data_IF_499972232599
#
_entry.id   IF_499972232599
#
_cell.length_a   1.000
_cell.length_b   1.000
_cell.length_c   1.000
_cell.angle_alpha   90.00
_cell.angle_beta   90.00
_cell.angle_gamma   90.00
#
_symmetry.space_group_name_H-M   'P 1'
#
loop_
_entity.id
_entity.type
_entity.pdbx_description
1 polymer ?
#
# COMPACT_ATOMS: atom_id res chain seq x y z
N UNK A 1 35.46 -20.50 -12.30
CA UNK A 1 35.24 -19.76 -13.83
C UNK A 1 33.81 -20.12 -13.82
N UNK A 2 33.05 -19.59 -14.59
CA UNK A 2 31.42 -19.71 -15.02
C UNK A 2 31.91 -20.60 -16.44
N UNK A 3 31.67 -20.84 -16.98
CA UNK A 3 31.47 -21.06 -18.95
C UNK A 3 29.63 -21.25 -18.78
N UNK A 4 30.32 -20.02 -19.76
CA UNK A 4 28.87 -19.40 -20.18
C UNK A 4 28.43 -20.36 -21.16
N UNK A 5 26.81 -20.42 -21.52
CA UNK A 5 26.15 -21.21 -22.46
C UNK A 5 26.57 -21.47 -23.91
N UNK A 6 27.97 -20.12 -24.56
CA UNK A 6 28.28 -20.15 -25.94
C UNK A 6 30.02 -21.75 -25.62
N UNK A 7 30.18 -22.04 -23.84
CA UNK A 7 31.12 -22.93 -24.02
C UNK A 7 30.61 -23.89 -24.06
N UNK A 8 29.92 -24.46 -24.16
CA UNK A 8 28.89 -26.19 -24.17
C UNK A 8 29.24 -26.67 -25.20
N UNK A 9 30.44 -27.45 -25.28
CA UNK A 9 30.53 -27.95 -26.47
C UNK A 9 28.79 -29.24 -26.89
N UNK A 10 28.80 -29.66 -27.77
CA UNK A 10 28.08 -30.46 -27.64
C UNK A 10 28.36 -31.96 -27.10
N UNK A 11 29.15 -32.45 -26.99
CA UNK A 11 29.69 -33.41 -26.45
C UNK A 11 30.16 -32.90 -24.58
N UNK A 12 30.10 -32.26 -24.61
CA UNK A 12 29.71 -31.68 -23.16
C UNK A 12 28.02 -32.15 -22.74
N UNK A 13 27.09 -31.65 -23.71
CA UNK A 13 25.92 -31.44 -23.52
C UNK A 13 25.63 -32.99 -23.73
N UNK A 14 25.98 -33.98 -24.67
CA UNK A 14 25.95 -35.13 -24.45
C UNK A 14 25.90 -35.98 -23.08
N UNK A 15 27.62 -35.39 -22.47
CA UNK A 15 27.16 -36.15 -20.99
C UNK A 15 26.30 -35.78 -20.18
N UNK A 16 25.67 -34.62 -20.16
CA UNK A 16 25.06 -34.05 -19.09
C UNK A 16 23.87 -35.13 -18.37
N UNK A 17 23.50 -36.14 -19.33
CA UNK A 17 22.57 -37.25 -19.14
C UNK A 17 23.41 -38.27 -18.13
N UNK A 18 24.63 -38.16 -18.44
CA UNK A 18 25.25 -39.69 -17.81
C UNK A 18 25.79 -38.66 -16.37
N UNK A 19 26.26 -37.82 -16.86
CA UNK A 19 26.71 -36.93 -15.33
C UNK A 19 25.96 -36.95 -14.18
N UNK A 20 24.18 -36.42 -14.76
CA UNK A 20 23.40 -36.42 -13.55
C UNK A 20 22.73 -37.77 -13.31
N UNK A 21 22.94 -38.54 -14.20
CA UNK A 21 22.96 -40.11 -13.81
C UNK A 21 23.77 -40.54 -12.59
N UNK A 22 25.12 -40.59 -12.61
CA UNK A 22 26.42 -40.63 -12.00
C UNK A 22 26.23 -40.12 -10.34
N UNK A 23 25.41 -38.59 -10.39
CA UNK A 23 25.19 -37.75 -9.57
C UNK A 23 23.73 -38.13 -8.32
N UNK A 24 23.04 -38.73 -9.73
CA UNK A 24 21.98 -39.35 -8.44
C UNK A 24 22.30 -40.12 -8.01
N UNK A 25 22.93 -41.57 -8.45
CA UNK A 25 23.60 -42.84 -8.07
C UNK A 25 24.40 -42.85 -6.56
N UNK A 26 24.64 -41.21 -6.70
CA UNK A 26 25.75 -40.91 -5.77
C UNK A 26 25.55 -39.88 -4.93
N UNK A 27 24.27 -39.68 -4.94
CA UNK A 27 23.40 -38.70 -3.91
C UNK A 27 23.26 -39.66 -2.55
N UNK A 28 23.63 -38.88 -1.49
CA UNK A 28 23.07 -39.08 -0.30
C UNK A 28 21.65 -39.74 -0.19
N UNK A 29 21.55 -40.60 0.69
CA UNK A 29 19.72 -40.84 1.29
C UNK A 29 19.42 -40.08 2.12
N UNK A 30 20.25 -39.41 2.96
CA UNK A 30 20.19 -38.35 4.04
C UNK A 30 19.07 -37.34 3.38
N UNK A 31 17.58 -37.38 4.17
CA UNK A 31 16.37 -36.71 4.06
C UNK A 31 16.82 -35.14 4.10
N UNK A 32 16.08 -34.74 2.62
CA UNK A 32 16.28 -33.19 2.75
C UNK A 32 15.79 -32.57 3.93
N UNK A 33 16.10 -31.58 4.49
CA UNK A 33 15.61 -30.89 5.38
C UNK A 33 14.15 -30.21 5.71
N UNK A 34 13.25 -30.74 6.65
CA UNK A 34 11.68 -29.97 6.25
C UNK A 34 11.76 -28.68 5.87
N UNK A 35 12.51 -27.90 6.14
CA UNK A 35 12.21 -26.23 5.54
C UNK A 35 13.82 -25.85 5.36
N UNK A 36 14.11 -25.22 4.09
CA UNK A 36 15.07 -24.50 4.52
C UNK A 36 15.67 -22.80 5.08
N UNK A 37 17.09 -22.36 5.43
CA UNK A 37 17.19 -21.37 6.17
C UNK A 37 16.44 -19.96 4.65
N UNK A 38 16.14 -19.89 3.51
CA UNK A 38 15.82 -19.26 2.73
C UNK A 38 14.09 -19.54 3.07
N UNK A 39 13.68 -20.39 3.43
CA UNK A 39 12.03 -20.57 3.68
C UNK A 39 12.19 -19.88 5.04
N UNK A 40 13.00 -20.23 6.19
CA UNK A 40 12.49 -19.21 7.43
C UNK A 40 13.02 -18.23 7.62
N UNK A 41 13.96 -17.55 6.45
CA UNK A 41 14.02 -15.91 6.24
C UNK A 41 12.66 -15.43 5.71
N UNK A 42 12.08 -16.04 4.44
CA UNK A 42 11.14 -15.58 3.63
C UNK A 42 9.79 -15.44 4.65
N UNK A 43 9.49 -16.78 5.48
CA UNK A 43 8.63 -16.48 6.64
C UNK A 43 8.59 -15.06 7.42
N UNK A 44 9.95 -14.88 8.19
CA UNK A 44 10.38 -14.16 9.05
C UNK A 44 9.75 -12.51 8.46
N UNK A 45 10.55 -12.75 7.11
CA UNK A 45 9.83 -11.09 6.45
C UNK A 45 8.95 -10.96 5.99
N UNK A 46 8.40 -11.98 5.40
CA UNK A 46 6.92 -12.01 5.12
C UNK A 46 5.90 -12.62 5.50
N UNK A 47 5.78 -12.71 6.90
CA UNK A 47 4.64 -13.16 7.39
C UNK A 47 3.05 -12.70 6.86
N UNK A 48 2.06 -14.29 6.71
CA UNK A 48 1.11 -13.30 6.67
C UNK A 48 0.01 -12.92 7.50
N UNK A 49 0.42 -12.92 8.66
CA UNK A 49 -0.15 -12.18 9.60
C UNK A 49 0.72 -12.18 10.91
N UNK A 50 1.12 -10.60 11.47
CA UNK A 50 1.66 -10.37 13.07
C UNK A 50 0.48 -9.75 14.07
N UNK A 51 0.66 -10.47 15.20
CA UNK A 51 -0.03 -10.16 16.41
C UNK A 51 1.12 -9.14 17.52
N UNK A 52 0.25 -8.30 17.74
CA UNK A 52 0.98 -7.21 18.24
C UNK A 52 0.06 -6.71 19.17
N UNK A 53 0.63 -5.48 20.27
CA UNK A 53 -0.05 -4.52 21.13
C UNK A 53 -0.02 -3.80 20.85
N UNK A 54 -0.99 -2.70 21.44
CA UNK A 54 -1.20 -1.25 21.02
C UNK A 54 -0.32 -0.73 22.67
N UNK A 55 1.22 -0.57 22.10
CA UNK A 55 2.20 0.19 23.22
C UNK A 55 2.10 1.46 23.68
N UNK A 56 1.46 2.36 22.93
CA UNK A 56 1.41 3.55 23.01
C UNK A 56 0.66 4.08 22.26
N UNK A 57 -0.58 5.09 22.50
CA UNK A 57 -1.51 6.05 21.80
C UNK A 57 -0.31 7.75 22.14
N UNK A 58 -0.31 7.83 20.46
CA UNK A 58 0.08 9.62 20.96
C UNK A 58 -1.29 10.40 20.40
N UNK A 59 -1.87 11.55 20.42
CA UNK A 59 -3.15 12.20 20.13
C UNK A 59 -2.05 13.34 19.31
N UNK A 60 -2.28 13.11 17.93
CA UNK A 60 -1.50 14.45 17.13
C UNK A 60 -2.50 15.47 16.59
N UNK A 61 -3.71 15.61 16.45
CA UNK A 61 -4.39 16.68 16.44
C UNK A 61 -5.86 16.03 16.37
N UNK A 62 -7.08 16.50 16.71
CA UNK A 62 -8.27 16.05 16.77
C UNK A 62 -9.11 14.79 16.08
N UNK A 63 -8.75 14.76 15.13
CA UNK A 63 -8.77 13.32 14.19
C UNK A 63 -7.70 12.81 13.92
N UNK A 64 -6.70 12.77 14.46
CA UNK A 64 -5.90 11.87 13.96
C UNK A 64 -4.69 11.60 15.06
N UNK A 65 -4.24 10.58 15.16
CA UNK A 65 -3.65 9.20 16.67
C UNK A 65 -2.43 8.80 15.89
N UNK A 66 -1.33 8.64 16.72
CA UNK A 66 -0.26 7.61 16.36
C UNK A 66 -0.24 6.72 17.19
N UNK A 67 -0.04 5.23 17.00
CA UNK A 67 -0.41 4.12 17.28
C UNK A 67 0.86 3.24 17.40
N UNK A 68 1.42 3.43 18.29
CA UNK A 68 3.02 2.26 18.65
C UNK A 68 2.33 0.95 18.67
N UNK A 69 2.74 -0.06 17.89
CA UNK A 69 2.28 -0.73 17.91
C UNK A 69 4.01 -2.06 18.12
N UNK A 70 4.01 -2.81 19.05
CA UNK A 70 5.43 -3.96 19.56
C UNK A 70 4.33 -5.58 19.19
N UNK A 71 5.85 -6.12 19.19
CA UNK A 71 4.98 -7.54 19.08
C UNK A 71 4.50 -8.32 19.95
N UNK A 72 3.68 -9.00 19.79
CA UNK A 72 2.83 -10.00 21.06
C UNK A 72 3.41 -11.10 20.85
N UNK A 73 4.35 -11.01 21.69
CA UNK A 73 5.21 -12.76 21.36
C UNK A 73 4.28 -14.17 22.56
N UNK A 74 3.33 -13.54 23.19
CA UNK A 74 2.37 -15.06 23.90
C UNK A 74 1.15 -15.46 22.73
N UNK A 75 1.18 -14.67 21.67
CA UNK A 75 0.44 -15.05 19.93
C UNK A 75 1.20 -15.21 19.21
N UNK A 76 2.60 -15.39 19.38
CA UNK A 76 3.68 -15.49 18.22
C UNK A 76 4.17 -14.90 17.52
N UNK A 77 4.13 -13.86 17.87
CA UNK A 77 5.18 -12.39 16.83
C UNK A 77 6.02 -12.66 18.34
N UNK A 78 7.41 -12.38 17.73
CA UNK A 78 8.31 -12.38 18.96
C UNK A 78 9.12 -10.79 18.12
N UNK A 79 9.11 -10.67 17.04
CA UNK A 79 9.62 -9.61 16.38
C UNK A 79 9.14 -9.14 15.00
N UNK A 80 9.24 -8.08 14.38
CA UNK A 80 8.29 -7.28 13.60
C UNK A 80 9.18 -7.20 12.08
N UNK A 81 8.79 -8.01 11.31
CA UNK A 81 8.80 -7.92 10.00
C UNK A 81 9.84 -6.66 9.39
N UNK A 82 11.02 -6.75 8.33
CA UNK A 82 11.62 -5.89 7.93
C UNK A 82 10.69 -5.25 6.96
N UNK A 83 11.29 -3.70 6.49
CA UNK A 83 9.99 -3.45 5.42
C UNK A 83 11.00 -2.16 4.67
N UNK A 84 10.78 -1.69 3.76
CA UNK A 84 11.25 -0.65 2.63
C UNK A 84 10.24 0.49 3.55
N UNK A 85 11.11 1.81 4.04
CA UNK A 85 10.36 3.22 3.91
C UNK A 85 9.41 3.45 3.02
N UNK A 86 8.31 3.64 3.58
CA UNK A 86 7.20 4.28 2.45
C UNK A 86 6.09 2.53 2.28
N UNK A 87 6.30 1.86 2.53
CA UNK A 87 4.97 0.47 2.62
C UNK A 87 4.41 0.70 3.81
N UNK A 88 3.33 -0.21 3.72
CA UNK A 88 1.88 -0.02 4.68
C UNK A 88 2.08 -1.70 5.44
N UNK A 89 0.92 -1.24 6.30
CA UNK A 89 0.17 -2.86 6.86
C UNK A 89 -1.06 -2.57 6.69
N UNK A 90 -1.75 -4.14 6.36
CA UNK A 90 -3.18 -4.47 6.96
C UNK A 90 -3.71 -3.89 8.35
N UNK A 91 -4.14 -3.73 8.92
CA UNK A 91 -4.70 -3.72 10.22
C UNK A 91 -6.04 -4.91 9.70
N UNK A 92 -6.36 -6.03 10.73
CA UNK A 92 -6.98 -6.40 10.64
C UNK A 92 -8.57 -6.46 11.56
N UNK A 93 -9.62 -6.35 11.40
CA UNK A 93 -10.61 -5.80 12.29
C UNK A 93 -11.82 -6.55 12.63
N UNK A 94 -12.45 -7.22 13.13
CA UNK A 94 -13.74 -8.04 13.20
C UNK A 94 -14.52 -6.84 13.83
N UNK A 95 -15.99 -6.08 12.80
CA UNK A 95 -16.67 -5.45 13.38
C UNK A 95 -18.11 -5.77 13.53
N UNK A 96 -18.40 -6.41 14.57
CA UNK A 96 -19.97 -7.29 14.36
C UNK A 96 -20.40 -7.80 13.35
N UNK A 97 -19.09 -8.83 13.21
CA UNK A 97 -19.46 -10.31 12.20
C UNK A 97 -18.93 -9.67 10.77
N UNK A 98 -18.39 -8.43 10.71
CA UNK A 98 -18.18 -8.08 9.28
C UNK A 98 -16.16 -7.91 9.35
N UNK A 99 -15.73 -9.15 8.97
CA UNK A 99 -14.34 -9.03 8.72
C UNK A 99 -13.86 -8.20 8.07
N UNK A 100 -13.07 -6.92 8.36
CA UNK A 100 -12.47 -6.21 7.31
C UNK A 100 -10.69 -5.95 6.89
N UNK A 101 -10.31 -4.82 6.85
CA UNK A 101 -9.11 -4.64 6.76
C UNK A 101 -8.70 -3.07 6.31
N UNK A 102 -7.41 -2.66 6.68
CA UNK A 102 -7.40 -1.28 6.04
C UNK A 102 -5.82 -1.51 5.89
N UNK A 103 -5.66 -0.51 4.99
CA UNK A 103 -3.63 -0.70 5.03
C UNK A 103 -3.88 0.93 5.56
N UNK A 104 -2.57 0.91 5.93
CA UNK A 104 -2.19 1.95 6.88
C UNK A 104 0.10 2.23 6.77
N UNK A 105 -0.30 3.60 5.99
CA UNK A 105 1.04 3.30 5.65
C UNK A 105 2.09 3.43 6.88
N UNK A 106 3.51 2.71 7.44
CA UNK A 106 4.19 2.36 8.53
C UNK A 106 4.83 4.28 8.31
N UNK A 107 4.77 4.68 9.35
CA UNK A 107 5.26 6.27 10.18
C UNK A 107 6.20 6.39 10.67
N UNK A 108 6.60 4.93 11.17
CA UNK A 108 8.17 4.70 11.54
C UNK A 108 9.38 4.37 10.73
N UNK A 109 10.50 4.23 10.74
CA UNK A 109 11.60 3.62 9.99
C UNK A 109 11.92 2.19 10.03
N UNK A 110 12.45 1.73 8.89
CA UNK A 110 12.61 0.00 9.15
C UNK A 110 13.67 -0.02 10.30
N UNK A 111 14.69 1.31 10.93
CA UNK A 111 15.28 0.73 11.96
C UNK A 111 14.45 0.64 13.33
N UNK A 112 13.26 1.10 13.19
CA UNK A 112 12.30 0.82 14.19
C UNK A 112 11.90 -0.46 14.59
N UNK A 113 11.64 -1.47 13.10
CA UNK A 113 10.92 -2.10 13.18
C UNK A 113 12.22 -3.27 13.49
N UNK A 114 13.11 -2.93 13.33
CA UNK A 114 14.59 -3.82 13.74
C UNK A 114 14.69 -3.79 15.26
N UNK A 115 14.40 -2.75 15.69
CA UNK A 115 13.96 -2.18 17.34
C UNK A 115 13.24 -2.43 18.46
N UNK A 116 12.32 -3.09 17.73
CA UNK A 116 10.67 -3.97 17.97
C UNK A 116 9.19 -2.85 18.09
N UNK A 117 9.29 -2.31 17.38
CA UNK A 117 8.18 -1.54 17.02
C UNK A 117 7.79 -0.82 15.46
N UNK A 118 6.37 -0.58 15.27
CA UNK A 118 6.07 -0.35 13.90
C UNK A 118 5.02 1.44 14.69
N UNK A 119 5.13 2.30 13.79
CA UNK A 119 4.21 3.25 14.18
C UNK A 119 2.89 3.73 12.99
N UNK A 120 1.64 3.55 13.21
CA UNK A 120 0.90 3.54 12.17
C UNK A 120 -0.05 5.19 12.51
N UNK A 121 -0.05 5.86 12.06
CA UNK A 121 -0.99 7.04 12.11
C UNK A 121 -2.59 7.14 11.84
N UNK A 122 -3.32 7.05 11.96
CA UNK A 122 -4.36 6.95 11.57
C UNK A 122 -5.36 8.19 11.99
N UNK A 123 -6.00 8.53 10.55
CA UNK A 123 -6.44 10.06 10.45
C UNK A 123 -8.13 9.63 10.70
N UNK A 124 -9.02 9.62 11.50
CA UNK A 124 -10.18 9.68 11.30
C UNK A 124 -11.09 10.16 9.86
N UNK A 125 -11.87 9.17 9.09
CA UNK A 125 -12.53 9.88 8.09
C UNK A 125 -14.00 9.92 8.17
N UNK A 126 -14.64 10.98 8.21
CA UNK A 126 -16.20 10.98 7.99
C UNK A 126 -16.86 10.13 7.61
N UNK A 127 -17.48 9.42 8.30
CA UNK A 127 -18.86 8.29 7.76
C UNK A 127 -17.73 7.19 7.79
N UNK A 128 -16.36 7.32 7.75
CA UNK A 128 -16.02 5.76 7.70
C UNK A 128 -15.26 4.81 8.74
N UNK A 129 -15.68 3.63 8.63
CA UNK A 129 -16.22 2.44 9.38
C UNK A 129 -15.07 2.30 10.06
N UNK A 130 -13.73 1.91 9.60
CA UNK A 130 -12.88 1.44 10.14
C UNK A 130 -11.38 2.20 10.83
N UNK A 131 -11.59 3.74 10.43
CA UNK A 131 -11.03 4.47 11.08
C UNK A 131 -11.18 5.09 12.30
N UNK A 132 -12.61 5.17 12.35
CA UNK A 132 -13.83 5.93 13.74
C UNK A 132 -13.38 4.45 14.59
N UNK A 133 -13.88 2.98 14.11
CA UNK A 133 -14.07 1.79 15.01
C UNK A 133 -12.31 1.76 15.92
N UNK A 134 -10.95 2.04 15.66
CA UNK A 134 -9.89 1.82 15.84
C UNK A 134 -9.85 3.34 16.70
N UNK A 135 -10.17 4.72 16.16
CA UNK A 135 -10.38 5.72 17.11
C UNK A 135 -10.87 6.06 18.14
N UNK A 136 -12.07 5.60 18.23
CA UNK A 136 -12.87 5.46 19.28
C UNK A 136 -12.88 4.11 20.37
N UNK A 137 -12.15 2.90 19.87
CA UNK A 137 -11.78 1.57 20.46
C UNK A 137 -10.76 1.33 21.47
N UNK A 138 -9.43 2.07 20.19
CA UNK A 138 -8.49 1.24 20.53
C UNK A 138 -7.96 2.05 21.72
N UNK A 139 -7.30 1.25 22.87
CA UNK A 139 -6.31 1.61 24.04
C UNK A 139 -5.13 1.45 23.93
N UNK A 140 -4.11 1.28 25.10
CA UNK A 140 -2.95 0.95 25.04
C UNK A 140 -2.98 -0.52 26.01
N UNK A 141 -2.37 -1.39 25.43
CA UNK A 141 -2.98 -3.01 25.98
C UNK A 141 -3.25 -4.04 24.68
N UNK A 142 -4.39 -3.07 24.47
CA UNK A 142 -5.14 -3.80 23.14
C UNK A 142 -4.32 -4.41 22.20
N UNK A 143 -4.64 -5.83 21.72
CA UNK A 143 -4.44 -6.53 20.97
C UNK A 143 -4.47 -6.01 19.83
N UNK A 144 -3.87 -6.12 18.91
CA UNK A 144 -4.15 -6.08 17.08
C UNK A 144 -3.12 -6.61 16.37
N UNK A 145 -4.26 -7.61 15.30
CA UNK A 145 -3.79 -7.83 13.64
C UNK A 145 -3.55 -7.51 13.03
N UNK A 146 -2.08 -8.09 12.27
CA UNK A 146 -1.25 -7.04 11.48
C UNK A 146 -1.48 -7.86 10.29
N UNK A 147 -1.03 -7.20 9.08
CA UNK A 147 -0.32 -8.50 8.14
C UNK A 147 1.13 -7.96 7.87
N UNK A 148 1.88 -8.74 7.32
CA UNK A 148 3.25 -8.86 6.80
C UNK A 148 3.46 -6.94 6.32
N UNK A 149 4.61 -6.27 6.19
CA UNK A 149 4.58 -5.10 5.21
C UNK A 149 4.18 -5.57 3.43
N UNK A 150 3.91 -4.46 3.14
CA UNK A 150 3.09 -4.31 1.85
C UNK A 150 3.04 -3.08 0.86
N UNK A 151 3.01 -2.93 -0.56
CA UNK A 151 3.57 -1.58 -0.98
C UNK A 151 4.73 -1.75 -1.67
N UNK A 152 4.47 -0.37 -2.88
CA UNK A 152 5.47 -0.29 -3.80
C UNK A 152 5.82 1.19 -4.12
N UNK A 153 5.41 2.06 -3.07
CA UNK A 153 5.98 2.77 -2.65
C UNK A 153 7.31 3.27 -1.90
N UNK A 154 8.09 2.59 -2.41
CA UNK A 154 9.27 2.66 -1.78
C UNK A 154 10.61 2.98 -2.55
N UNK A 155 12.02 3.80 -2.32
CA UNK A 155 13.00 4.51 -3.23
C UNK A 155 14.00 3.12 -3.50
N UNK A 156 13.99 3.29 -5.19
CA UNK A 156 14.87 2.45 -5.30
C UNK A 156 15.99 3.20 -6.31
N UNK A 157 17.38 3.17 -6.41
CA UNK A 157 18.30 3.45 -7.16
C UNK A 157 17.97 3.18 -8.75
N UNK A 158 17.52 2.41 -9.06
CA UNK A 158 17.50 1.84 -10.17
C UNK A 158 16.55 2.45 -11.12
N UNK A 159 15.03 2.50 -10.27
CA UNK A 159 14.14 3.20 -10.66
C UNK A 159 13.94 5.15 -10.77
N UNK A 160 14.11 5.53 -9.99
CA UNK A 160 14.07 6.76 -9.42
C UNK A 160 15.30 8.01 -9.47
N UNK A 161 15.23 8.76 -9.84
CA UNK A 161 15.93 9.71 -9.90
C UNK A 161 16.73 9.85 -7.96
N UNK A 162 17.90 10.70 -7.92
CA UNK A 162 18.62 11.07 -6.84
C UNK A 162 17.93 12.00 -5.69
N UNK A 163 16.76 13.11 -6.31
CA UNK A 163 15.70 13.58 -5.81
C UNK A 163 14.85 13.30 -5.73
N UNK A 164 14.51 13.22 -4.97
CA UNK A 164 12.41 12.90 -4.86
C UNK A 164 11.93 13.79 -4.28
N UNK A 165 10.95 14.18 -5.22
CA UNK A 165 9.89 15.56 -5.06
C UNK A 165 8.56 15.06 -4.01
N UNK A 166 8.76 15.20 -2.86
CA UNK A 166 7.05 14.23 -2.47
C UNK A 166 6.29 15.96 -2.30
N UNK A 167 4.94 14.94 -2.63
CA UNK A 167 3.95 15.87 -2.78
C UNK A 167 2.89 15.11 -1.69
N UNK A 168 2.85 15.76 -0.41
CA UNK A 168 1.84 15.19 0.79
C UNK A 168 0.63 15.88 0.99
N UNK A 169 -0.31 15.08 1.33
CA UNK A 169 -1.47 15.80 1.47
C UNK A 169 -2.37 15.02 3.33
N UNK A 170 -2.98 16.02 3.96
CA UNK A 170 -3.01 15.56 5.10
C UNK A 170 -2.41 14.05 5.68
N UNK A 171 -3.03 13.01 5.80
CA UNK A 171 -2.17 11.70 6.67
C UNK A 171 -1.50 11.43 5.70
N UNK A 172 -1.08 11.58 4.45
CA UNK A 172 -0.26 10.79 3.25
C UNK A 172 1.34 11.64 3.10
N UNK A 173 1.55 12.28 4.69
CA UNK A 173 2.68 12.54 4.90
C UNK A 173 3.80 11.48 5.32
N UNK A 174 3.08 10.51 5.96
CA UNK A 174 2.90 9.23 6.74
C UNK A 174 3.87 8.73 6.01
N UNK A 175 4.42 8.08 4.98
CA UNK A 175 5.07 7.37 4.15
C UNK A 175 6.30 8.25 3.85
N UNK A 176 6.65 9.54 3.70
CA UNK A 176 7.53 10.32 3.50
C UNK A 176 8.24 10.39 5.26
N UNK A 177 7.33 10.64 6.29
CA UNK A 177 8.14 10.51 7.86
C UNK A 177 9.05 9.02 7.77
N UNK A 178 8.37 8.14 7.63
CA UNK A 178 9.62 6.65 7.04
C UNK A 178 10.70 7.16 6.40
N UNK A 179 10.29 7.57 5.01
CA UNK A 179 11.46 7.96 4.48
C UNK A 179 12.80 9.03 4.74
N UNK A 180 12.51 10.00 5.32
CA UNK A 180 12.96 10.73 5.79
C UNK A 180 13.92 10.36 7.08
N UNK A 181 12.94 9.76 8.10
CA UNK A 181 13.83 8.55 9.11
C UNK A 181 14.98 8.02 8.69
N UNK A 182 14.16 7.16 7.60
CA UNK A 182 15.37 5.83 6.85
C UNK A 182 16.30 6.78 6.35
N UNK A 183 16.51 8.08 5.90
CA UNK A 183 17.48 9.14 5.39
C UNK A 183 18.27 8.95 6.58
N UNK A 184 17.87 9.46 7.53
CA UNK A 184 18.97 10.04 8.61
C UNK A 184 19.45 8.85 9.00
N UNK A 185 18.91 7.68 9.44
CA UNK A 185 19.23 6.42 10.01
C UNK A 185 20.34 5.64 9.13
N UNK A 186 20.93 6.35 7.92
CA UNK A 186 21.96 6.21 7.31
C UNK A 186 21.57 4.72 6.16
N UNK A 187 20.32 3.88 6.05
CA UNK A 187 19.74 3.52 5.46
C UNK A 187 19.74 3.34 4.14
N UNK A 188 18.96 4.39 3.94
CA UNK A 188 18.53 4.86 2.30
C UNK A 188 19.63 6.57 1.93
N UNK A 189 19.91 6.85 0.95
CA UNK A 189 21.06 7.78 0.13
C UNK A 189 20.16 7.94 -0.73
N UNK A 190 18.88 9.49 -0.84
CA UNK A 190 18.62 9.98 -1.61
C UNK A 190 18.12 10.87 -1.34
N UNK A 191 18.09 12.62 -1.92
CA UNK A 191 17.33 13.71 -1.25
C UNK A 191 15.77 13.54 -1.13
N UNK A 192 15.23 14.39 -0.17
CA UNK A 192 13.75 14.30 -0.07
C UNK A 192 13.29 15.61 0.03
N UNK A 193 12.53 16.18 -0.76
CA UNK A 193 12.10 17.51 -1.15
C UNK A 193 10.61 17.11 -0.76
N UNK A 194 9.88 17.41 0.41
CA UNK A 194 8.44 17.19 0.93
C UNK A 194 7.61 18.74 0.65
N UNK A 195 6.76 19.04 -0.30
CA UNK A 195 6.11 19.87 -0.23
C UNK A 195 4.73 19.39 0.01
N UNK A 196 4.29 19.86 1.08
CA UNK A 196 3.13 19.13 2.57
C UNK A 196 2.20 20.19 2.19
N UNK A 197 1.01 19.85 1.26
CA UNK A 197 -0.60 20.60 1.43
C UNK A 197 -0.92 20.32 3.01
N UNK A 198 -1.71 21.77 3.48
CA UNK A 198 -2.68 21.26 5.17
C UNK A 198 -3.56 22.73 4.47
N UNK A 199 -4.52 22.60 5.31
CA UNK A 199 -5.39 23.94 5.39
C UNK A 199 -5.05 25.11 6.01
N UNK A 200 -4.76 24.85 7.31
CA UNK A 200 -3.70 25.76 8.23
C UNK A 200 -3.00 25.37 8.53
N UNK A 201 -1.87 26.15 9.07
CA UNK A 201 -0.72 25.58 9.80
C UNK A 201 -0.80 24.80 11.18
N UNK A 202 -1.93 24.71 11.45
CA UNK A 202 -2.49 24.01 13.00
C UNK A 202 -3.36 22.30 12.84
N UNK A 203 -3.18 22.15 11.37
CA UNK A 203 -3.66 20.95 11.15
C UNK A 203 -1.84 20.55 10.56
N UNK A 204 -0.88 20.69 10.55
CA UNK A 204 0.08 19.95 9.92
C UNK A 204 0.55 19.23 11.02
N UNK A 205 0.62 17.97 10.70
CA UNK A 205 0.74 16.58 11.67
C UNK A 205 2.78 16.71 11.39
N UNK A 206 3.29 16.21 12.58
CA UNK A 206 4.56 16.22 12.46
C UNK A 206 5.62 17.48 12.18
N UNK A 207 4.96 18.21 11.92
CA UNK A 207 6.04 19.63 11.71
C UNK A 207 7.22 19.57 12.63
N UNK A 208 7.14 19.25 14.18
CA UNK A 208 8.20 19.47 14.99
C UNK A 208 9.19 18.35 14.86
N UNK A 209 8.76 16.84 14.50
CA UNK A 209 9.25 15.96 13.77
C UNK A 209 10.41 16.03 12.44
N UNK A 210 9.49 17.01 11.36
CA UNK A 210 10.22 17.36 10.39
C UNK A 210 11.27 18.42 10.66
N UNK A 211 11.53 19.61 11.23
CA UNK A 211 11.49 20.53 11.69
C UNK A 211 13.41 20.16 12.00
N UNK A 212 13.35 19.01 12.68
CA UNK A 212 14.14 18.20 13.36
C UNK A 212 15.08 17.13 12.45
N UNK A 213 14.54 16.64 11.87
CA UNK A 213 14.85 15.84 10.90
C UNK A 213 16.28 16.61 9.72
N UNK A 214 15.00 17.43 9.23
CA UNK A 214 15.76 18.63 8.24
C UNK A 214 17.28 19.23 8.88
N UNK A 215 17.23 19.18 9.88
CA UNK A 215 18.06 20.06 11.34
C UNK A 215 19.42 18.72 11.01
N UNK A 216 19.08 17.51 11.34
CA UNK A 216 19.89 16.37 11.53
C UNK A 216 20.27 16.10 9.87
N UNK A 217 19.68 16.49 9.02
CA UNK A 217 19.95 16.16 7.51
C UNK A 217 19.91 17.07 6.61
N UNK A 218 20.81 17.29 5.87
CA UNK A 218 20.86 18.42 4.69
C UNK A 218 20.44 17.66 3.38
N UNK A 219 19.76 16.34 3.33
CA UNK A 219 19.24 15.70 2.25
C UNK A 219 17.61 16.12 2.40
N UNK A 220 17.14 16.29 3.08
CA UNK A 220 15.54 16.61 3.94
C UNK A 220 15.45 17.98 3.84
N UNK A 221 14.33 18.19 2.88
CA UNK A 221 13.23 19.60 3.59
C UNK A 221 12.45 19.80 3.50
N UNK A 222 11.40 20.53 3.91
CA UNK A 222 9.83 20.36 4.30
C UNK A 222 9.77 22.01 3.77
N UNK A 223 8.69 21.88 3.05
CA UNK A 223 7.77 23.32 2.25
C UNK A 223 6.32 22.86 2.72
N UNK A 224 5.62 23.42 3.55
CA UNK A 224 5.08 23.78 3.96
C UNK A 224 3.37 24.38 2.87
N UNK A 225 2.61 23.99 2.02
CA UNK A 225 1.93 25.29 1.33
C UNK A 225 -0.19 24.75 2.03
N UNK A 226 -0.49 26.29 2.29
CA UNK A 226 -1.26 26.39 2.81
C UNK A 226 -2.52 26.82 1.84
N UNK A 227 -3.66 25.99 2.06
CA UNK A 227 -5.03 26.29 1.27
C UNK A 227 -5.68 27.39 1.96
N UNK A 228 -5.69 27.64 3.22
CA UNK A 228 -7.31 28.68 3.74
C UNK A 228 -5.81 29.15 4.90
N UNK A 229 -5.10 29.73 4.51
CA UNK A 229 -3.58 31.00 5.48
C UNK A 229 -2.97 31.41 4.52
N UNK A 230 -2.89 32.20 4.28
CA UNK A 230 -1.79 32.94 4.02
C UNK A 230 -0.68 33.59 5.18
N UNK A 231 0.85 32.57 5.38
CA UNK A 231 1.71 32.72 6.30
C UNK A 231 2.75 33.25 5.79
N UNK A 232 3.47 34.14 6.37
CA UNK A 232 5.13 34.15 6.72
C UNK A 232 5.90 32.87 6.49
N UNK A 233 6.90 32.22 5.76
CA UNK A 233 7.47 31.34 5.95
C UNK A 233 6.82 29.71 5.34
N UNK A 234 5.54 30.13 4.87
CA UNK A 234 4.59 28.91 3.74
C UNK A 234 4.34 29.37 2.44
N UNK A 235 3.77 28.41 1.87
CA UNK A 235 3.63 28.64 0.36
C UNK A 235 1.91 29.12 0.35
N UNK A 236 1.21 29.15 -0.32
CA UNK A 236 -0.13 29.64 -0.21
C UNK A 236 -0.59 28.94 -1.45
N UNK A 237 -2.04 28.35 -1.27
CA UNK A 237 -2.71 27.35 -2.41
C UNK A 237 -2.72 26.27 -2.39
N UNK A 238 -2.61 25.66 -3.31
CA UNK A 238 -2.49 24.19 -3.66
C UNK A 238 -0.94 23.87 -4.41
N UNK A 239 -0.57 22.32 -4.16
CA UNK A 239 0.42 22.18 -4.86
C UNK A 239 0.82 22.07 -6.23
N UNK A 240 0.93 23.07 -7.31
CA UNK A 240 1.06 23.23 -8.73
C UNK A 240 2.24 23.03 -9.21
N UNK A 241 2.13 22.93 -10.44
CA UNK A 241 3.24 22.48 -11.23
C UNK A 241 4.45 23.46 -11.13
N UNK A 242 4.31 24.86 -11.20
CA UNK A 242 5.27 26.14 -10.41
C UNK A 242 5.46 25.96 -9.34
N UNK A 243 5.13 25.65 -7.99
CA UNK A 243 5.60 25.07 -6.96
C UNK A 243 6.69 24.02 -6.94
N UNK A 244 6.04 22.79 -7.68
CA UNK A 244 7.06 21.55 -8.00
C UNK A 244 7.96 22.73 -8.29
N UNK A 245 8.20 23.01 -9.64
CA UNK A 245 9.38 23.43 -10.35
C UNK A 245 10.46 24.16 -9.31
N UNK A 246 9.42 25.48 -8.93
CA UNK A 246 10.18 25.87 -7.81
C UNK A 246 11.34 25.40 -6.82
N UNK A 247 10.89 24.08 -5.68
CA UNK A 247 11.74 23.31 -5.54
C UNK A 247 12.29 22.22 -6.05
N UNK A 248 11.85 21.76 -7.64
CA UNK A 248 12.60 20.49 -7.99
C UNK A 248 14.01 21.05 -8.20
N UNK A 249 15.48 19.95 -8.36
CA UNK A 249 16.47 19.97 -9.07
C UNK A 249 16.15 20.74 -10.68
N UNK A 250 16.64 22.15 -10.98
CA UNK A 250 16.71 22.44 -12.23
C UNK A 250 17.56 22.09 -13.22
N UNK A 251 18.14 21.54 -12.79
CA UNK A 251 19.78 20.90 -13.72
C UNK A 251 20.08 19.08 -13.45
N UNK A 252 19.26 18.63 -13.01
CA UNK A 252 19.37 17.10 -12.77
C UNK A 252 17.90 16.48 -12.52
N UNK A 253 17.97 15.26 -12.86
CA UNK A 253 16.07 14.50 -12.69
C UNK A 253 15.96 14.52 -11.38
N UNK A 254 14.32 14.33 -11.54
CA UNK A 254 14.09 14.67 -9.59
C UNK A 254 12.77 13.39 -10.13
N UNK A 255 12.29 12.81 -9.39
CA UNK A 255 11.23 12.09 -9.09
C UNK A 255 9.98 12.25 -8.14
N UNK A 256 8.67 12.59 -8.75
CA UNK A 256 7.89 12.85 -8.34
C UNK A 256 7.03 11.67 -7.32
N UNK A 257 7.18 12.03 -6.15
CA UNK A 257 6.68 11.03 -5.41
C UNK A 257 4.69 11.09 -4.76
N UNK A 258 3.39 10.70 -4.67
CA UNK A 258 2.59 11.40 -4.25
C UNK A 258 2.00 10.47 -3.46
N UNK A 259 1.78 11.23 -2.07
CA UNK A 259 0.65 10.29 -1.11
C UNK A 259 -0.02 11.34 -0.41
N UNK A 260 -1.69 11.12 -0.87
CA UNK A 260 -2.97 12.18 -0.16
C UNK A 260 -4.15 11.46 -0.80
N UNK A 261 -4.95 12.32 -0.34
CA UNK A 261 -6.70 12.51 -0.56
C UNK A 261 -7.11 12.38 -2.53
N UNK A 262 -7.81 11.96 -2.93
CA UNK A 262 -7.74 11.14 -4.37
C UNK A 262 -7.97 12.97 -5.09
N UNK A 263 -8.86 13.77 -4.22
CA UNK A 263 -8.51 15.27 -5.21
C UNK A 263 -7.11 15.57 -5.46
N UNK A 264 -6.55 15.33 -4.47
CA UNK A 264 -4.94 15.77 -4.86
C UNK A 264 -4.08 15.32 -5.83
N UNK A 265 -4.09 13.92 -5.90
CA UNK A 265 -3.97 12.99 -7.20
C UNK A 265 -4.10 13.59 -8.32
N UNK A 266 -5.68 14.04 -8.63
CA UNK A 266 -6.47 14.25 -9.53
C UNK A 266 -6.18 15.47 -10.05
N UNK A 267 -5.74 16.50 -8.32
CA UNK A 267 -5.09 18.10 -9.53
C UNK A 267 -3.69 17.69 -9.82
N UNK A 268 -2.97 16.94 -8.69
CA UNK A 268 -1.26 17.22 -9.08
C UNK A 268 -1.24 16.12 -10.71
N UNK A 269 -1.95 15.19 -10.82
CA UNK A 269 -1.71 14.88 -12.23
C UNK A 269 -2.08 15.46 -13.83
N UNK A 270 -2.67 16.85 -13.21
CA UNK A 270 -2.98 17.05 -14.65
C UNK A 270 -1.73 18.64 -14.61
N UNK A 271 -1.45 18.85 -13.65
CA UNK A 271 -0.03 19.91 -13.31
C UNK A 271 1.26 18.82 -13.74
N UNK A 272 0.88 17.67 -13.28
CA UNK A 272 2.31 16.70 -14.31
C UNK A 272 2.54 16.43 -15.80
N UNK A 273 1.19 16.75 -16.57
CA UNK A 273 1.43 16.62 -17.51
C UNK A 273 1.90 17.60 -18.54
N UNK A 274 2.06 18.88 -17.51
CA UNK A 274 2.70 20.22 -18.24
C UNK A 274 3.93 19.76 -18.19
N UNK A 275 4.79 18.83 -17.01
CA UNK A 275 6.16 18.66 -16.62
C UNK A 275 7.07 17.76 -17.95
N UNK A 276 5.93 16.99 -18.89
CA UNK A 276 7.09 16.27 -19.48
C UNK A 276 7.89 15.15 -18.84
N UNK A 277 7.55 14.68 -17.52
CA UNK A 277 8.59 13.88 -16.86
C UNK A 277 8.11 12.56 -17.24
N UNK A 278 9.40 11.33 -17.28
CA UNK A 278 9.28 9.95 -17.63
C UNK A 278 8.51 9.19 -16.30
N UNK A 279 7.35 8.57 -17.03
CA UNK A 279 6.41 7.52 -15.92
C UNK A 279 7.04 7.32 -14.69
N UNK A 280 8.43 6.78 -15.00
CA UNK A 280 8.94 5.89 -14.56
C UNK A 280 9.28 6.73 -12.66
N UNK A 281 9.23 7.95 -13.10
CA UNK A 281 9.88 9.10 -12.20
C UNK A 281 8.44 9.60 -11.45
N UNK A 282 7.39 9.31 -11.61
CA UNK A 282 5.92 9.25 -11.42
C UNK A 282 5.72 8.20 -10.42
N UNK A 283 5.55 8.60 -9.19
CA UNK A 283 5.01 7.19 -8.06
C UNK A 283 3.96 7.46 -7.47
N UNK A 284 2.66 6.97 -7.62
CA UNK A 284 1.53 6.97 -6.58
C UNK A 284 1.50 6.17 -5.82
N UNK A 285 1.32 6.44 -4.49
CA UNK A 285 0.63 5.88 -3.11
C UNK A 285 -0.45 5.24 -3.60
N UNK A 286 -0.99 4.33 -2.78
CA UNK A 286 -2.33 3.89 -2.72
C UNK A 286 -3.49 5.19 -3.13
N UNK A 287 -4.34 5.30 -4.00
CA UNK A 287 -5.02 6.50 -4.36
C UNK A 287 -6.48 6.36 -3.29
N UNK A 288 -6.74 5.34 -2.48
CA UNK A 288 -8.08 4.86 -1.99
C UNK A 288 -8.81 4.18 -2.58
N UNK A 289 -10.39 4.23 -1.51
CA UNK A 289 -11.25 3.04 -1.86
C UNK A 289 -12.39 4.37 -2.54
N UNK A 290 -12.73 4.12 -3.52
CA UNK A 290 -13.88 4.86 -4.41
C UNK A 290 -15.07 3.76 -3.79
N UNK A 291 -16.02 5.03 -3.42
CA UNK A 291 -16.94 4.46 -2.33
C UNK A 291 -18.30 4.56 -2.91
N UNK A 292 -18.34 5.55 -3.95
CA UNK A 292 -19.58 5.49 -4.64
C UNK A 292 -19.46 5.85 -6.30
N UNK A 293 -19.97 4.97 -7.17
CA UNK A 293 -19.38 5.25 -8.53
C UNK A 293 -19.98 6.06 -8.95
N UNK A 294 -20.86 6.71 -8.46
CA UNK A 294 -21.80 8.22 -9.14
C UNK A 294 -21.02 9.21 -9.13
N UNK A 295 -19.91 9.24 -7.95
CA UNK A 295 -18.82 10.17 -8.26
C UNK A 295 -17.41 10.17 -9.38
N UNK A 296 -17.90 9.07 -10.09
CA UNK A 296 -16.63 9.10 -11.07
C UNK A 296 -17.58 9.39 -12.71
N UNK A 297 -16.92 10.49 -13.32
CA UNK A 297 -17.67 11.14 -14.38
C UNK A 297 -17.54 10.02 -15.25
N UNK A 298 -16.73 8.92 -15.44
CA UNK A 298 -16.55 7.31 -16.35
C UNK A 298 -17.99 6.52 -15.96
N UNK A 299 -18.85 6.77 -14.94
CA UNK A 299 -19.72 5.79 -14.27
C UNK A 299 -21.23 5.74 -15.35
N UNK A 300 -21.12 4.77 -16.37
CA UNK A 300 -22.31 4.70 -17.33
C UNK A 300 -23.74 4.76 -16.22
N UNK A 301 -23.69 4.47 -15.04
CA UNK A 301 -24.86 4.50 -14.64
C UNK A 301 -25.90 3.28 -14.43
N UNK A 302 -26.52 2.56 -13.83
CA UNK A 302 -27.36 1.63 -13.74
C UNK A 302 -28.59 2.22 -13.37
N UNK A 303 -29.67 1.45 -14.21
CA UNK A 303 -31.33 1.35 -13.57
C UNK A 303 -31.46 0.06 -12.41
N UNK A 304 -30.59 -0.60 -11.76
CA UNK A 304 -30.52 -1.55 -10.59
C UNK A 304 -30.61 -0.92 -9.48
N UNK A 305 -32.03 -1.30 -8.82
CA UNK A 305 -31.87 -0.79 -7.76
C UNK A 305 -31.24 -1.59 -6.73
N UNK A 306 -31.17 -2.50 -6.94
CA UNK A 306 -30.43 -4.07 -6.28
C UNK A 306 -29.85 -5.12 -7.72
N UNK A 307 -28.95 -5.61 -6.77
CA UNK A 307 -28.19 -6.69 -8.12
C UNK A 307 -27.81 -8.57 -7.14
N UNK A 308 -27.99 -9.01 -7.79
CA UNK A 308 -27.95 -10.31 -7.62
C UNK A 308 -26.29 -10.96 -7.36
N UNK A 309 -25.81 -11.18 -6.33
CA UNK A 309 -24.43 -11.54 -6.27
C UNK A 309 -24.13 -12.73 -6.19
N UNK A 310 -24.13 -14.00 -7.13
CA UNK A 310 -23.62 -15.19 -6.67
C UNK A 310 -21.89 -15.51 -6.71
N UNK A 311 -21.92 -16.22 -5.78
CA UNK A 311 -20.32 -16.00 -4.98
C UNK A 311 -19.77 -17.65 -5.06
N UNK A 312 -18.54 -17.65 -5.47
CA UNK A 312 -18.40 -19.05 -4.98
C UNK A 312 -16.97 -18.83 -4.35
N UNK A 313 -16.94 -19.56 -2.97
CA UNK A 313 -15.51 -19.57 -2.48
C UNK A 313 -15.24 -21.38 -2.70
N UNK A 314 -14.01 -21.82 -3.35
CA UNK A 314 -13.66 -23.04 -3.14
C UNK A 314 -15.32 -24.07 -4.04
N UNK A 315 -15.58 -24.66 -3.15
CA UNK A 315 -17.20 -25.81 -2.85
C UNK A 315 -18.24 -24.84 -2.53
N UNK A 316 -18.04 -23.92 -2.05
CA UNK A 316 -19.10 -23.00 -1.54
C UNK A 316 -19.83 -21.77 -2.51
N UNK A 317 -21.21 -22.21 -2.70
CA UNK A 317 -21.60 -21.13 -3.23
C UNK A 317 -22.82 -20.39 -2.85
N UNK A 318 -22.65 -19.13 -2.45
CA UNK A 318 -23.61 -18.02 -1.83
C UNK A 318 -24.18 -16.76 -2.61
N UNK A 319 -25.61 -16.57 -2.58
CA UNK A 319 -26.40 -15.75 -3.19
C UNK A 319 -26.33 -14.79 -2.37
N UNK A 320 -26.16 -13.57 -2.81
CA UNK A 320 -26.49 -11.71 -1.89
C UNK A 320 -27.42 -11.11 -2.76
N UNK A 321 -27.81 -10.32 -2.12
CA UNK A 321 -28.58 -9.46 -2.74
C UNK A 321 -27.76 -7.65 -2.17
N UNK A 322 -27.16 -7.27 -3.06
CA UNK A 322 -26.32 -5.98 -2.69
C UNK A 322 -27.31 -4.50 -3.47
N UNK A 323 -26.43 -3.90 -2.99
CA UNK A 323 -26.43 -2.26 -3.29
C UNK A 323 -25.19 -2.33 -4.66
N UNK A 324 -25.78 -1.77 -6.10
CA UNK A 324 -25.15 -1.50 -7.12
C UNK A 324 -24.11 -0.43 -7.08
N UNK A 325 -24.33 0.27 -6.22
CA UNK A 325 -23.61 1.48 -5.94
C UNK A 325 -22.57 1.02 -4.82
N UNK A 326 -22.78 -0.10 -4.21
CA UNK A 326 -21.04 -0.92 -3.55
C UNK A 326 -20.65 -1.63 -4.32
N UNK A 327 -19.01 -1.26 -3.87
CA UNK A 327 -18.13 -2.27 -4.62
C UNK A 327 -18.64 -3.35 -4.27
N UNK A 328 -18.43 -4.48 -5.13
CA UNK A 328 -18.49 -5.79 -4.88
C UNK A 328 -17.63 -6.29 -3.88
N UNK A 329 -16.74 -6.20 -3.23
CA UNK A 329 -15.67 -6.32 -2.11
C UNK A 329 -16.82 -6.08 -0.91
N UNK A 330 -17.20 -4.57 -0.71
CA UNK A 330 -17.76 -4.20 0.30
C UNK A 330 -19.21 -5.10 0.62
N UNK A 331 -19.90 -5.19 -0.61
CA UNK A 331 -21.36 -6.35 -0.41
C UNK A 331 -21.29 -7.66 -0.37
N UNK A 332 -19.90 -8.07 -0.21
CA UNK A 332 -19.71 -9.10 0.11
C UNK A 332 -19.07 -9.24 1.84
N UNK A 333 -18.57 -8.48 1.85
CA UNK A 333 -18.15 -7.93 3.62
C UNK A 333 -19.39 -7.89 4.67
N UNK A 334 -20.42 -7.07 3.96
CA UNK A 334 -22.15 -6.73 4.74
C UNK A 334 -22.49 -7.69 4.74
N UNK A 335 -22.27 -8.82 3.69
CA UNK A 335 -22.88 -10.31 3.92
C UNK A 335 -22.08 -11.38 5.00
N UNK A 336 -21.02 -10.78 4.96
CA UNK A 336 -19.89 -12.18 6.23
C UNK A 336 -19.52 -13.08 5.47
N UNK A 337 -19.25 -11.96 3.96
CA UNK A 337 -18.27 -12.97 3.18
C UNK A 337 -16.78 -12.49 3.10
N UNK A 338 -16.00 -12.95 4.04
CA UNK A 338 -14.61 -12.79 3.81
C UNK A 338 -13.76 -12.97 2.40
N UNK A 339 -13.54 -11.41 2.21
CA UNK A 339 -12.33 -11.67 0.97
C UNK A 339 -11.20 -11.10 1.15
N UNK A 340 -9.97 -11.63 0.31
CA UNK A 340 -9.11 -11.50 0.23
C UNK A 340 -8.64 -10.00 -0.18
N UNK A 341 -7.77 -9.14 1.13
CA UNK A 341 -7.74 -7.95 0.25
C UNK A 341 -6.89 -7.25 1.00
N UNK A 342 -5.97 -6.27 0.86
CA UNK A 342 -4.51 -5.86 1.09
C UNK A 342 -4.95 -3.71 0.67
N UNK A 343 -4.73 -3.74 -0.65
CA UNK A 343 -4.72 -2.32 -1.18
C UNK A 343 -6.23 -1.50 -1.09
N UNK A 344 -7.27 -2.00 -1.43
CA UNK A 344 -8.61 -1.69 -1.82
C UNK A 344 -8.49 -0.47 -2.72
N UNK A 345 -7.53 -0.17 -3.21
CA UNK A 345 -7.34 0.81 -4.37
C UNK A 345 -7.30 0.61 -5.83
N UNK A 346 -7.39 -1.26 -5.99
CA UNK A 346 -7.21 -1.87 -7.63
C UNK A 346 -5.84 -1.99 -7.71
N UNK A 347 -4.98 -1.55 -7.14
CA UNK A 347 -3.65 -1.86 -7.65
C UNK A 347 -2.59 -3.47 -7.40
N UNK A 348 -3.28 -3.71 -6.58
CA UNK A 348 -1.90 -4.85 -5.21
C UNK A 348 -2.14 -5.86 -6.75
N UNK A 349 -3.51 -6.48 -7.12
CA UNK A 349 -4.10 -7.50 -7.20
C UNK A 349 -4.44 -8.74 -6.31
N UNK A 350 -4.26 -8.23 -4.94
CA UNK A 350 -4.66 -9.61 -4.02
C UNK A 350 -6.05 -10.28 -4.25
N UNK A 351 -6.95 -9.17 -4.55
CA UNK A 351 -8.25 -9.98 -4.35
C UNK A 351 -8.81 -10.28 -5.09
N UNK A 352 -7.59 -10.51 -6.56
CA UNK A 352 -8.03 -11.32 -7.66
C UNK A 352 -9.58 -11.93 -8.03
N UNK A 353 -10.10 -11.78 -8.83
CA UNK A 353 -11.55 -12.80 -8.43
C UNK A 353 -11.81 -13.02 -10.51
N UNK A 354 -12.26 -14.06 -10.76
CA UNK A 354 -12.53 -14.39 -11.83
C UNK A 354 -14.42 -14.19 -11.58
N UNK A 355 -14.93 -13.23 -12.21
CA UNK A 355 -15.88 -13.00 -12.97
C UNK A 355 -16.21 -13.92 -13.98
N UNK A 356 -17.59 -14.76 -13.87
CA UNK A 356 -18.19 -16.10 -14.63
C UNK A 356 -18.94 -15.56 -15.58
N UNK A 357 -19.60 -14.47 -15.22
CA UNK A 357 -21.16 -13.99 -15.88
C UNK A 357 -21.35 -12.26 -15.76
N UNK A 358 -22.57 -11.96 -16.15
CA UNK A 358 -22.76 -10.17 -15.82
C UNK A 358 -21.53 -9.26 -15.98
N UNK A 359 -22.22 -7.98 -15.64
CA UNK A 359 -20.99 -6.98 -16.53
C UNK A 359 -20.88 -5.92 -15.04
N UNK A 360 -19.09 -5.35 -14.82
CA UNK A 360 -18.92 -4.66 -13.76
C UNK A 360 -18.54 -3.27 -14.74
N UNK A 361 -18.72 -2.32 -14.06
CA UNK A 361 -17.83 -0.73 -13.98
C UNK A 361 -16.92 -1.04 -12.74
N UNK A 362 -15.78 -0.33 -13.69
CA UNK A 362 -14.55 0.10 -12.87
C UNK A 362 -14.08 0.98 -12.96
N UNK A 363 -13.90 2.09 -12.44
CA UNK A 363 -13.41 3.43 -12.66
C UNK A 363 -11.76 3.49 -13.23
N UNK A 364 -11.77 4.11 -14.73
CA UNK A 364 -10.63 4.18 -14.94
C UNK A 364 -9.30 4.95 -13.90
N UNK A 365 -9.65 5.57 -13.11
CA UNK A 365 -8.67 6.19 -12.24
C UNK A 365 -8.17 4.77 -11.47
N UNK A 366 -8.93 4.15 -11.27
CA UNK A 366 -8.28 2.51 -10.44
C UNK A 366 -8.34 1.34 -10.86
N UNK A 367 -8.46 1.41 -12.33
CA UNK A 367 -8.31 0.37 -12.56
C UNK A 367 -6.69 -0.62 -13.15
N UNK A 368 -6.33 -1.33 -11.73
CA UNK A 368 -4.64 -1.55 -11.92
C UNK A 368 -4.96 -2.99 -12.78
N UNK A 369 -5.82 -3.59 -13.46
CA UNK A 369 -5.77 -5.16 -14.29
C UNK A 369 -4.74 -4.85 -15.24
N UNK A 370 -4.26 -6.00 -14.91
CA UNK A 370 -2.90 -6.36 -16.65
C UNK A 370 -3.79 -7.13 -17.41
N UNK A 371 -2.72 -6.85 -18.19
CA UNK A 371 -3.32 -7.99 -19.66
C UNK A 371 -3.92 -9.40 -19.01
N UNK A 372 -2.97 -10.31 -18.43
CA UNK A 372 -3.48 -11.16 -18.15
C UNK A 372 -4.93 -11.39 -17.60
N UNK A 373 -5.09 -9.91 -16.59
CA UNK A 373 -6.87 -10.25 -15.98
C UNK A 373 -7.64 -10.14 -16.73
N UNK A 374 -7.66 -9.49 -17.96
CA UNK A 374 -8.72 -9.07 -19.33
C UNK A 374 -8.08 -10.06 -20.32
N UNK A 375 -7.07 -10.94 -20.39
CA UNK A 375 -7.46 -12.62 -20.64
C UNK A 375 -8.29 -13.50 -19.86
N UNK A 376 -8.19 -13.36 -18.81
CA UNK A 376 -8.77 -14.29 -18.06
C UNK A 376 -10.31 -14.12 -17.33
N UNK A 377 -10.78 -13.02 -17.71
CA UNK A 377 -11.91 -12.43 -17.04
C UNK A 377 -11.82 -12.31 -15.59
N UNK A 378 -10.88 -11.67 -15.27
CA UNK A 378 -10.12 -11.68 -13.81
C UNK A 378 -10.50 -9.79 -13.63
N UNK A 379 -11.19 -9.81 -12.81
CA UNK A 379 -11.58 -7.97 -11.73
C UNK A 379 -10.97 -8.35 -10.52
N UNK A 380 -10.97 -6.71 -10.00
CA UNK A 380 -10.31 -6.77 -8.61
C UNK A 380 -11.57 -6.24 -7.73
N UNK A 381 -12.66 -6.75 -7.34
CA UNK A 381 -13.42 -6.88 -6.45
C UNK A 381 -13.71 -5.53 -5.28
N UNK A 382 -12.76 -4.93 -4.90
CA UNK A 382 -12.43 -3.65 -4.26
C UNK A 382 -12.27 -2.07 -5.47
N UNK A 383 -12.46 -2.42 -6.17
CA UNK A 383 -13.10 -1.42 -6.72
C UNK A 383 -13.89 -1.70 -8.03
N UNK A 384 -14.53 -2.39 -8.12
CA UNK A 384 -15.51 -3.27 -9.14
C UNK A 384 -16.36 -3.10 -8.61
N UNK A 385 -17.64 -2.09 -9.73
CA UNK A 385 -19.25 -2.02 -9.05
C UNK A 385 -20.51 -3.04 -10.24
N UNK A 386 -20.79 -3.74 -9.76
CA UNK A 386 -21.79 -4.51 -10.23
C UNK A 386 -22.47 -3.51 -11.30
N UNK A 387 -22.73 -3.81 -12.78
CA UNK A 387 -24.25 -2.83 -13.45
C UNK A 387 -25.24 -4.06 -13.63
N UNK A 388 -25.12 -4.93 -13.83
CA UNK A 388 -26.29 -6.46 -13.31
C UNK A 388 -26.21 -7.41 -12.77
N UNK A 389 -26.59 -8.24 -12.57
CA UNK A 389 -26.44 -9.68 -12.12
C UNK A 389 -25.01 -10.34 -12.08
N UNK A 390 -24.14 -10.68 -11.38
CA UNK A 390 -23.11 -11.57 -11.21
C UNK A 390 -22.89 -12.73 -10.23
N UNK A 391 -22.28 -13.69 -11.39
CA UNK A 391 -21.63 -14.92 -10.56
C UNK A 391 -19.84 -14.47 -10.64
N UNK A 392 -19.46 -14.91 -9.30
CA UNK A 392 -17.82 -14.44 -9.47
C UNK A 392 -17.27 -15.82 -8.03
N UNK A 393 -16.36 -15.97 -9.00
CA UNK A 393 -15.31 -16.88 -8.06
C UNK A 393 -14.35 -16.12 -7.42
N UNK A 394 -14.41 -16.20 -6.29
CA UNK A 394 -13.41 -15.59 -5.16
C UNK A 394 -12.28 -16.11 -4.69
N UNK A 395 -10.95 -16.21 -4.41
CA UNK A 395 -10.37 -17.00 -3.67
C UNK A 395 -10.56 -16.66 -2.28
N UNK A 396 -10.30 -18.05 -1.73
CA UNK A 396 -10.57 -17.76 -0.02
C UNK A 396 -9.65 -17.35 0.60
N UNK A 397 -10.32 -15.96 1.54
CA UNK A 397 -9.50 -15.75 2.43
C UNK A 397 -8.46 -16.30 3.68
N UNK A 398 -7.51 -16.36 3.92
CA UNK A 398 -6.34 -16.77 4.46
C UNK A 398 -6.49 -16.24 5.94
#
# INVERSE_FOLDING_TARGET
>A
MSKTFADLSMETFGQISEERKRRFASASDEALPKTFPVNELAKKLHPNRQYMKVARITQMCDDAKCYRLVPDADHGTTECAYFEAGQYLNVFLDINGMAVNRAYSISSSPKDALNGFYELTIKAVQDGLVSNYIFDNWKEGDKVEISGPSGFFTYSKIRDAKTVVGVAGGSGITPFLSMAKDIVSGNRDFNLVILYGSRSSEGILYKKEFDELSAESNKIQVVHVLSNEEKEGYEYGFISEEIIKKYAPKDAPYSVFMCGPQVMYQFVDKELQNMQLEKKYIRHELFGEVHNPNSQLDYPGTKNTSVKITVTIRDTTKTIIADPNDTIMHSLEKNGIAVPSRCRSGECGFCHSVLQSGEVYIPKSVDGRRLADFKFNRIHPCVSFPLSDIEIEVPASK
#
